data_IF_404947091735
#
_entry.id   IF_404947091735
#
_cell.length_a   1.000
_cell.length_b   1.000
_cell.length_c   1.000
_cell.angle_alpha   90.00
_cell.angle_beta   90.00
_cell.angle_gamma   90.00
#
_symmetry.space_group_name_H-M   'P 1'
#
loop_
_entity.id
_entity.type
_entity.pdbx_description
1 polymer ?
#
# COMPACT_ATOMS: atom_id res chain seq x y z
N UNK A 1 -6.31 24.27 21.25
CA UNK A 1 -6.21 23.66 22.13
C UNK A 1 -5.65 22.29 21.83
N UNK A 2 -4.49 21.81 22.28
CA UNK A 2 -3.64 21.02 21.88
C UNK A 2 -3.73 19.63 22.14
N UNK A 3 -4.48 18.48 21.37
CA UNK A 3 -4.77 17.35 22.03
C UNK A 3 -3.66 16.77 21.71
N UNK A 4 -3.13 15.25 22.56
CA UNK A 4 -2.03 14.60 22.03
C UNK A 4 -2.83 13.62 20.77
N UNK A 5 -1.75 13.43 20.25
CA UNK A 5 -1.76 12.29 19.46
C UNK A 5 -1.67 11.34 20.25
N UNK A 6 -2.22 9.87 20.46
CA UNK A 6 -1.49 8.73 20.35
C UNK A 6 -1.11 7.96 19.69
N UNK A 7 0.53 8.00 19.74
CA UNK A 7 1.66 6.93 18.61
C UNK A 7 1.12 5.61 19.48
N UNK A 8 0.49 4.90 18.57
CA UNK A 8 -0.02 3.25 18.92
C UNK A 8 2.02 2.53 18.28
N UNK A 9 2.86 2.63 19.41
CA UNK A 9 4.07 1.90 19.31
C UNK A 9 3.97 0.75 19.90
N UNK A 10 3.48 0.00 18.58
CA UNK A 10 3.60 -2.12 19.38
C UNK A 10 4.61 -2.50 19.92
N UNK A 11 5.02 -2.31 21.39
CA UNK A 11 5.76 -2.85 21.96
C UNK A 11 5.18 -4.23 22.10
N UNK A 12 6.31 -5.33 21.30
CA UNK A 12 6.02 -7.04 21.37
C UNK A 12 6.37 -6.98 23.08
N UNK A 13 5.37 -7.10 23.92
CA UNK A 13 5.65 -7.41 24.86
C UNK A 13 6.01 -9.29 24.75
N UNK A 14 7.48 -8.86 25.24
CA UNK A 14 7.66 -10.00 25.64
C UNK A 14 7.57 -10.82 27.07
N UNK A 15 6.61 -11.70 27.64
CA UNK A 15 6.01 -12.12 28.22
C UNK A 15 7.18 -13.36 29.15
N UNK A 16 7.87 -12.57 30.20
CA UNK A 16 8.35 -13.67 30.97
C UNK A 16 7.65 -14.35 31.73
N UNK A 17 7.47 -15.66 31.54
CA UNK A 17 7.02 -15.96 32.70
C UNK A 17 7.89 -16.80 33.27
N UNK A 18 8.02 -16.38 34.50
CA UNK A 18 8.76 -16.54 35.98
C UNK A 18 7.81 -17.50 36.31
N UNK A 19 8.40 -18.99 36.21
CA UNK A 19 7.56 -19.82 37.22
C UNK A 19 8.42 -20.48 38.11
N UNK A 20 7.85 -20.67 39.73
CA UNK A 20 8.31 -20.95 40.69
C UNK A 20 8.83 -22.48 40.27
N UNK A 21 9.95 -23.22 40.05
CA UNK A 21 10.19 -24.48 40.30
C UNK A 21 10.62 -24.65 41.96
N UNK A 22 10.30 -25.41 42.30
CA UNK A 22 10.53 -26.57 43.37
C UNK A 22 12.08 -26.77 43.16
N UNK A 23 12.44 -26.64 44.26
CA UNK A 23 13.92 -27.37 44.55
C UNK A 23 14.36 -28.80 44.31
N UNK A 24 14.57 -29.11 43.67
CA UNK A 24 15.50 -30.56 43.73
C UNK A 24 16.15 -31.28 42.08
N UNK A 25 17.40 -31.37 42.31
CA UNK A 25 18.66 -31.06 41.64
C UNK A 25 18.91 -30.30 40.54
N UNK A 26 19.96 -29.71 40.81
CA UNK A 26 20.61 -28.62 40.62
C UNK A 26 21.26 -29.49 39.18
N UNK A 27 21.07 -29.58 37.93
CA UNK A 27 21.04 -29.33 36.82
C UNK A 27 21.61 -28.20 36.50
N UNK A 28 22.76 -27.33 36.19
CA UNK A 28 23.12 -26.07 35.64
C UNK A 28 22.93 -26.03 34.55
N UNK A 29 22.26 -24.97 34.62
CA UNK A 29 21.13 -24.59 33.29
C UNK A 29 21.97 -23.60 32.51
N UNK A 30 23.15 -24.52 31.95
CA UNK A 30 23.98 -24.20 31.00
C UNK A 30 23.19 -22.61 29.70
N UNK A 31 23.18 -21.66 29.73
CA UNK A 31 22.97 -20.40 29.08
C UNK A 31 23.29 -20.99 27.64
N UNK A 32 22.11 -22.06 26.48
CA UNK A 32 22.40 -22.16 25.54
C UNK A 32 22.57 -20.92 24.64
N UNK A 33 23.29 -20.51 24.38
CA UNK A 33 23.09 -19.47 23.21
C UNK A 33 22.83 -19.78 21.79
N UNK A 34 21.87 -19.62 21.32
CA UNK A 34 21.25 -19.62 20.27
C UNK A 34 20.30 -18.71 19.21
N UNK A 35 20.45 -18.96 18.24
CA UNK A 35 19.24 -17.98 17.13
C UNK A 35 20.36 -17.53 16.14
N UNK A 36 19.95 -16.71 15.48
CA UNK A 36 20.68 -15.93 14.19
C UNK A 36 21.61 -15.46 14.73
N UNK A 37 22.90 -15.38 13.66
CA UNK A 37 24.00 -15.62 14.12
C UNK A 37 23.79 -13.41 13.75
N UNK A 38 22.98 -12.94 13.23
CA UNK A 38 22.93 -11.47 12.55
C UNK A 38 22.38 -11.09 13.34
N UNK A 39 22.78 -9.69 13.46
CA UNK A 39 22.07 -9.17 14.50
C UNK A 39 20.29 -7.89 13.95
N UNK A 40 20.69 -8.43 12.42
CA UNK A 40 19.65 -7.80 12.17
C UNK A 40 18.26 -8.45 12.21
N UNK A 41 17.52 -7.26 12.50
CA UNK A 41 15.95 -7.92 12.50
C UNK A 41 15.26 -8.19 11.22
N UNK A 42 15.75 -8.38 9.89
CA UNK A 42 15.22 -8.45 9.26
C UNK A 42 15.62 -9.09 7.92
N UNK A 43 15.27 -10.16 7.75
CA UNK A 43 15.90 -10.74 6.24
C UNK A 43 15.25 -10.59 5.03
N UNK A 44 15.52 -10.22 3.92
CA UNK A 44 14.97 -9.73 3.05
C UNK A 44 15.24 -10.81 2.15
N UNK A 45 14.46 -11.38 0.98
CA UNK A 45 14.35 -12.58 0.37
C UNK A 45 13.59 -11.78 -1.24
N UNK A 46 14.16 -12.37 -2.52
CA UNK A 46 13.11 -12.00 -3.73
C UNK A 46 12.08 -13.19 -3.50
N UNK A 47 11.12 -12.86 -4.22
CA UNK A 47 10.21 -13.73 -4.57
C UNK A 47 10.34 -15.21 -5.25
N UNK A 48 10.30 -16.18 -5.00
CA UNK A 48 10.88 -17.42 -5.54
C UNK A 48 12.02 -17.95 -5.47
N UNK A 49 12.90 -17.34 -3.97
CA UNK A 49 14.15 -17.05 -3.98
C UNK A 49 14.23 -17.81 -2.96
N UNK A 50 15.68 -18.39 -2.55
CA UNK A 50 16.46 -18.63 -1.31
C UNK A 50 16.80 -17.90 -0.10
N UNK A 51 16.30 -17.84 0.69
CA UNK A 51 16.33 -17.35 2.30
C UNK A 51 17.48 -17.97 2.43
N UNK A 52 18.95 -17.83 3.02
CA UNK A 52 20.26 -17.95 3.58
C UNK A 52 20.60 -17.02 4.73
N UNK A 53 20.42 -17.78 5.55
CA UNK A 53 21.08 -17.42 7.39
C UNK A 53 22.08 -18.54 8.24
N UNK A 54 22.46 -17.76 9.03
CA UNK A 54 23.45 -18.76 9.88
C UNK A 54 22.79 -18.61 11.54
N UNK A 55 22.97 -19.68 11.95
CA UNK A 55 22.49 -19.96 13.12
C UNK A 55 23.07 -20.94 14.64
N UNK A 56 23.64 -19.67 15.31
CA UNK A 56 24.64 -20.17 16.51
C UNK A 56 23.83 -21.75 17.38
N UNK A 57 25.18 -22.05 18.04
CA UNK A 57 24.56 -22.99 19.13
C UNK A 57 23.97 -24.27 18.84
N UNK A 58 23.65 -24.39 17.42
CA UNK A 58 23.15 -25.37 16.62
C UNK A 58 23.76 -26.38 17.18
N UNK A 59 25.26 -27.05 17.25
CA UNK A 59 25.61 -28.22 17.75
C UNK A 59 25.03 -28.70 19.22
N UNK A 60 24.38 -27.93 19.87
CA UNK A 60 23.44 -28.22 20.95
C UNK A 60 21.92 -28.65 20.52
N UNK A 61 21.55 -28.29 19.55
CA UNK A 61 20.03 -28.92 19.48
C UNK A 61 20.08 -29.86 18.47
N UNK A 62 18.98 -30.76 18.68
CA UNK A 62 18.33 -32.57 18.56
C UNK A 62 17.85 -31.82 17.33
N UNK A 63 16.70 -30.92 17.19
CA UNK A 63 16.14 -30.03 16.18
C UNK A 63 16.43 -28.83 16.00
N UNK A 64 15.78 -27.99 14.97
CA UNK A 64 15.91 -26.90 14.48
C UNK A 64 14.61 -26.68 13.86
N UNK A 65 14.16 -25.88 14.11
CA UNK A 65 12.39 -25.42 13.31
C UNK A 65 12.33 -23.90 12.88
N UNK A 66 11.89 -23.76 11.64
CA UNK A 66 11.95 -22.58 11.16
C UNK A 66 10.32 -22.51 10.93
N UNK A 67 9.74 -21.27 11.70
CA UNK A 67 8.42 -21.11 11.58
C UNK A 67 8.28 -19.41 10.72
N UNK A 68 7.08 -19.68 10.07
CA UNK A 68 6.65 -18.31 9.60
C UNK A 68 5.39 -18.10 9.88
N UNK A 69 4.87 -17.02 9.88
CA UNK A 69 3.49 -16.33 11.01
C UNK A 69 2.80 -17.37 11.80
N UNK A 70 3.83 -18.40 12.36
CA UNK A 70 3.72 -19.28 14.16
C UNK A 70 3.34 -20.50 12.71
N UNK A 71 3.28 -21.01 11.76
CA UNK A 71 3.63 -22.10 10.84
C UNK A 71 4.94 -22.71 10.77
N UNK A 72 4.99 -23.97 10.78
CA UNK A 72 6.45 -24.80 10.89
C UNK A 72 6.53 -24.62 9.47
N UNK A 73 7.47 -24.10 8.95
CA UNK A 73 7.67 -23.72 7.56
C UNK A 73 8.97 -24.59 6.75
N UNK A 74 9.78 -24.83 8.30
CA UNK A 74 11.01 -25.93 7.33
C UNK A 74 11.54 -26.87 9.13
N UNK A 75 12.44 -28.02 8.84
CA UNK A 75 12.95 -28.34 10.00
C UNK A 75 14.20 -29.04 9.69
N UNK A 76 15.05 -29.30 10.78
CA UNK A 76 16.47 -29.86 10.26
C UNK A 76 16.59 -30.47 11.63
N UNK A 77 16.91 -31.95 11.53
CA UNK A 77 17.61 -33.25 12.64
C UNK A 77 18.32 -33.03 12.67
N UNK A 78 19.51 -33.27 13.92
CA UNK A 78 20.51 -33.17 14.17
C UNK A 78 21.62 -32.53 13.29
N UNK A 79 21.31 -31.08 13.09
CA UNK A 79 21.87 -30.11 12.29
C UNK A 79 23.14 -30.12 12.91
N UNK A 80 24.46 -30.75 11.89
CA UNK A 80 25.85 -30.56 11.76
C UNK A 80 26.38 -28.98 11.59
N UNK A 81 25.92 -28.42 10.51
CA UNK A 81 26.33 -27.03 10.50
C UNK A 81 25.18 -25.93 10.66
N UNK A 82 25.58 -24.78 10.98
CA UNK A 82 24.87 -23.73 11.28
C UNK A 82 24.75 -22.97 10.20
N UNK A 83 24.87 -22.77 8.88
CA UNK A 83 24.46 -22.47 7.70
C UNK A 83 23.00 -23.16 7.59
N UNK A 84 22.64 -22.45 6.95
CA UNK A 84 20.63 -22.56 6.20
C UNK A 84 20.41 -22.26 4.92
N UNK A 85 20.03 -22.87 4.15
CA UNK A 85 19.25 -22.12 2.73
C UNK A 85 17.65 -23.08 2.53
N UNK A 86 16.97 -22.25 2.91
CA UNK A 86 15.21 -22.21 2.80
C UNK A 86 14.61 -21.62 1.70
N UNK A 87 14.30 -22.76 0.50
CA UNK A 87 13.40 -22.02 -0.70
C UNK A 87 12.11 -20.91 -0.26
N UNK A 88 11.96 -20.07 -0.41
CA UNK A 88 10.38 -19.06 -0.31
C UNK A 88 9.57 -18.98 -1.70
N UNK A 89 8.38 -19.96 -1.35
CA UNK A 89 7.29 -20.32 -1.84
C UNK A 89 6.43 -18.99 -0.82
N UNK A 90 6.50 -17.94 -0.92
CA UNK A 90 5.63 -17.08 -0.51
C UNK A 90 4.72 -15.85 -1.44
N UNK A 91 4.15 -14.98 -1.13
CA UNK A 91 3.38 -13.39 -1.65
C UNK A 91 4.21 -12.70 -1.01
N UNK A 92 4.48 -11.96 -1.81
CA UNK A 92 5.11 -10.24 -1.48
C UNK A 92 4.82 -10.07 0.15
N UNK A 93 5.22 -9.68 0.69
CA UNK A 93 4.87 -9.01 2.27
C UNK A 93 6.19 -8.87 3.39
N UNK A 94 5.54 -9.18 4.51
CA UNK A 94 6.43 -8.71 5.96
C UNK A 94 5.67 -10.03 6.69
N UNK A 95 6.53 -10.65 6.96
CA UNK A 95 6.46 -12.06 7.89
C UNK A 95 7.21 -12.04 8.86
N UNK A 96 6.36 -12.54 9.77
CA UNK A 96 6.68 -12.85 11.67
C UNK A 96 7.83 -14.29 11.07
N UNK A 97 9.24 -14.59 11.85
CA UNK A 97 9.78 -15.66 11.06
C UNK A 97 10.49 -15.69 12.49
N UNK A 98 10.76 -17.36 12.88
CA UNK A 98 11.16 -17.76 14.42
C UNK A 98 12.01 -19.18 14.00
N UNK A 99 13.05 -18.86 14.26
CA UNK A 99 14.01 -20.60 14.40
C UNK A 99 13.69 -20.84 16.38
N UNK A 100 13.21 -21.98 15.96
CA UNK A 100 13.26 -23.30 17.45
C UNK A 100 14.23 -23.61 17.01
N UNK A 101 14.36 -23.87 18.69
CA UNK A 101 15.80 -24.93 18.79
C UNK A 101 15.32 -26.04 20.01
N UNK A 102 15.51 -27.21 19.46
CA UNK A 102 14.76 -28.67 19.89
C UNK A 102 15.83 -29.25 21.26
N UNK A 103 16.01 -29.46 22.44
CA UNK A 103 16.59 -31.03 23.19
C UNK A 103 15.78 -32.05 23.36
N UNK A 104 15.58 -33.25 23.17
CA UNK A 104 14.95 -34.45 24.02
C UNK A 104 13.32 -34.13 23.45
N UNK A 105 13.08 -33.59 22.66
CA UNK A 105 11.72 -33.15 21.86
C UNK A 105 11.12 -31.75 22.53
N UNK A 106 11.84 -31.30 23.33
CA UNK A 106 11.66 -29.93 24.30
C UNK A 106 11.75 -29.17 23.51
N UNK A 107 11.40 -27.62 23.48
CA UNK A 107 11.48 -26.42 22.97
C UNK A 107 12.96 -25.86 24.24
N UNK A 108 13.62 -25.44 23.85
CA UNK A 108 14.83 -25.21 24.49
C UNK A 108 15.16 -23.41 24.26
N UNK A 109 15.08 -23.11 23.14
CA UNK A 109 15.58 -21.86 22.73
C UNK A 109 14.22 -21.37 21.50
N UNK A 110 13.86 -20.14 21.21
CA UNK A 110 13.77 -19.76 20.43
C UNK A 110 13.85 -17.91 19.68
N UNK A 111 14.62 -17.58 18.63
CA UNK A 111 14.73 -16.42 18.19
C UNK A 111 13.69 -15.99 17.05
N UNK A 112 13.45 -14.69 17.45
CA UNK A 112 12.46 -14.30 16.19
C UNK A 112 13.01 -13.05 15.43
N UNK A 113 12.68 -13.06 14.10
CA UNK A 113 12.94 -12.01 12.91
C UNK A 113 11.62 -12.05 12.15
N UNK A 114 11.91 -10.50 11.21
CA UNK A 114 11.05 -10.87 10.26
C UNK A 114 11.38 -11.14 9.04
N UNK A 115 10.54 -11.80 7.89
CA UNK A 115 10.72 -12.20 6.77
C UNK A 115 10.24 -11.08 5.50
N UNK A 116 11.07 -10.68 4.77
CA UNK A 116 10.87 -9.72 3.78
C UNK A 116 10.26 -10.38 2.42
N UNK A 117 9.69 -10.84 1.75
CA UNK A 117 9.84 -11.19 0.47
C UNK A 117 9.05 -9.84 -0.31
N UNK A 118 9.98 -9.70 -1.13
CA UNK A 118 10.26 -8.27 -2.31
C UNK A 118 10.00 -9.35 -3.47
N UNK A 119 9.48 -8.43 -4.61
CA UNK A 119 9.37 -8.39 -6.34
C UNK A 119 10.66 -9.24 -6.38
N UNK A 120 10.77 -9.81 -7.70
CA UNK A 120 11.74 -10.86 -7.91
C UNK A 120 12.74 -9.68 -9.03
N UNK A 121 11.65 -8.68 -9.85
CA UNK A 121 12.48 -7.91 -10.73
C UNK A 121 12.32 -6.47 -10.48
N UNK A 122 13.41 -5.45 -10.50
CA UNK A 122 13.45 -4.33 -10.71
C UNK A 122 12.35 -3.57 -11.43
N UNK A 123 11.49 -2.66 -11.16
CA UNK A 123 10.59 -1.67 -11.75
C UNK A 123 11.28 -1.11 -13.28
N UNK A 124 10.64 -1.06 -14.29
CA UNK A 124 11.15 -0.26 -14.94
C UNK A 124 11.02 1.21 -14.95
N UNK A 125 11.85 1.86 -15.77
CA UNK A 125 11.67 3.85 -15.72
C UNK A 125 10.35 3.53 -16.41
N UNK A 126 9.35 4.12 -16.51
CA UNK A 126 8.18 4.74 -16.82
C UNK A 126 8.47 6.35 -17.43
N UNK A 127 8.58 6.92 -18.83
CA UNK A 127 8.56 7.87 -19.05
C UNK A 127 6.98 8.26 -19.71
N UNK A 128 7.12 9.80 -19.50
CA UNK A 128 6.01 10.23 -20.52
C UNK A 128 5.62 11.66 -21.01
N UNK A 129 5.41 12.07 -22.70
CA UNK A 129 4.76 12.88 -23.06
C UNK A 129 3.59 13.57 -22.91
N UNK A 130 4.06 14.78 -22.36
CA UNK A 130 2.79 15.78 -22.10
C UNK A 130 1.92 15.93 -23.81
N UNK A 131 0.63 15.33 -23.76
CA UNK A 131 -0.17 16.07 -24.69
C UNK A 131 -0.83 17.32 -24.71
N UNK A 132 -1.72 17.76 -23.32
CA UNK A 132 -2.54 18.90 -23.70
C UNK A 132 -2.53 19.22 -21.97
N UNK A 133 -2.80 20.42 -21.20
CA UNK A 133 -2.99 20.44 -19.83
C UNK A 133 -4.40 21.64 -20.12
N UNK A 134 -5.31 21.01 -19.18
CA UNK A 134 -7.00 21.23 -19.16
C UNK A 134 -6.90 21.71 -17.70
N UNK A 135 -8.12 22.62 -17.75
CA UNK A 135 -8.36 23.31 -16.29
C UNK A 135 -8.69 22.71 -15.26
N UNK A 136 -8.17 22.90 -14.52
CA UNK A 136 -8.72 21.82 -12.93
C UNK A 136 -9.41 23.29 -11.97
N UNK A 137 -9.51 22.56 -11.54
CA UNK A 137 -10.38 23.75 -10.05
C UNK A 137 -9.76 23.72 -8.74
N UNK A 138 -8.76 25.21 -8.70
CA UNK A 138 -7.70 25.21 -7.64
C UNK A 138 -8.11 25.30 -6.54
N UNK A 139 -9.39 25.66 -6.09
CA UNK A 139 -10.28 25.29 -4.78
C UNK A 139 -10.38 23.88 -3.88
N UNK A 140 -10.09 22.80 -5.74
CA UNK A 140 -10.26 21.56 -5.09
C UNK A 140 -9.28 20.72 -4.13
N UNK A 141 -9.71 20.02 -3.36
CA UNK A 141 -8.26 19.03 -2.66
C UNK A 141 -8.68 17.74 -3.24
N UNK A 142 -8.24 17.62 -3.96
CA UNK A 142 -8.57 16.05 -5.23
C UNK A 142 -7.98 15.18 -3.63
N UNK A 143 -8.68 14.25 -4.63
CA UNK A 143 -8.55 12.39 -3.26
C UNK A 143 -9.31 11.68 -4.40
N UNK A 144 -10.40 11.90 -4.93
CA UNK A 144 -10.34 10.60 -6.14
C UNK A 144 -10.69 11.07 -7.54
N UNK A 145 -9.77 10.89 -8.87
CA UNK A 145 -10.19 11.33 -9.70
C UNK A 145 -10.51 10.03 -11.70
N UNK A 146 -11.50 10.08 -11.89
CA UNK A 146 -12.08 8.87 -12.57
C UNK A 146 -12.62 9.17 -13.88
N UNK A 147 -12.27 8.94 -15.03
CA UNK A 147 -13.02 9.22 -16.37
C UNK A 147 -14.04 7.79 -16.75
N UNK A 148 -15.27 7.99 -16.57
CA UNK A 148 -16.47 6.68 -17.38
C UNK A 148 -17.29 7.11 -17.86
N UNK A 149 -17.27 6.28 -18.95
CA UNK A 149 -17.99 6.37 -20.11
C UNK A 149 -18.15 8.20 -20.88
N UNK A 150 -16.46 8.77 -20.82
CA UNK A 150 -16.16 9.80 -21.67
C UNK A 150 -16.39 11.07 -20.78
N UNK A 151 -16.89 11.04 -19.36
CA UNK A 151 -17.28 12.22 -18.57
C UNK A 151 -16.14 12.14 -17.38
N UNK A 152 -16.08 13.13 -16.84
CA UNK A 152 -14.95 13.13 -15.86
C UNK A 152 -15.49 13.36 -14.84
N UNK A 153 -14.93 12.58 -13.38
CA UNK A 153 -15.50 12.41 -12.29
C UNK A 153 -14.18 12.96 -11.31
N UNK A 154 -14.64 13.64 -10.00
CA UNK A 154 -13.30 14.02 -9.29
C UNK A 154 -14.48 13.96 -7.83
N UNK A 155 -13.83 13.36 -6.80
CA UNK A 155 -13.74 13.76 -5.26
C UNK A 155 -12.85 14.34 -4.88
N UNK A 156 -13.71 15.16 -3.87
CA UNK A 156 -12.84 16.08 -2.46
C UNK A 156 -12.78 16.14 -2.02
N UNK A 157 -11.47 16.16 -0.57
CA UNK A 157 -11.80 16.40 0.77
C UNK A 157 -12.16 17.22 1.86
N UNK A 158 -11.75 17.47 3.16
CA UNK A 158 -12.44 18.98 3.55
C UNK A 158 -10.90 18.86 4.47
N UNK A 159 -10.12 19.15 4.48
CA UNK A 159 -8.89 19.71 4.90
C UNK A 159 -9.38 20.79 6.02
N UNK A 160 -10.01 21.93 6.09
CA UNK A 160 -10.66 22.76 6.49
C UNK A 160 -11.60 22.59 7.59
N UNK A 161 -12.09 21.60 7.54
CA UNK A 161 -13.03 21.02 8.36
C UNK A 161 -14.43 22.21 7.86
N UNK A 162 -14.61 22.48 6.72
CA UNK A 162 -15.29 24.14 5.67
C UNK A 162 -16.28 22.99 5.26
N UNK A 163 -16.34 22.01 5.07
CA UNK A 163 -17.86 21.50 4.47
C UNK A 163 -17.85 20.76 2.66
N UNK A 164 -16.19 21.36 2.39
CA UNK A 164 -15.38 20.92 1.15
C UNK A 164 -15.81 19.77 0.43
N UNK A 165 -16.24 18.63 0.96
CA UNK A 165 -16.01 17.34 0.55
C UNK A 165 -17.55 17.02 -0.36
N UNK A 166 -16.56 16.62 -1.65
CA UNK A 166 -18.21 16.33 -2.23
C UNK A 166 -17.74 15.33 -3.65
N UNK A 167 -18.83 14.64 -4.19
CA UNK A 167 -18.34 14.17 -5.45
C UNK A 167 -19.06 14.59 -6.83
N UNK A 168 -18.04 15.53 -7.59
CA UNK A 168 -18.24 16.29 -8.48
C UNK A 168 -18.12 15.43 -10.00
N UNK A 169 -18.95 15.78 -11.09
CA UNK A 169 -19.18 15.33 -12.55
C UNK A 169 -18.34 16.83 -13.29
N UNK A 170 -16.99 16.63 -13.78
CA UNK A 170 -16.44 18.23 -14.20
C UNK A 170 -16.26 18.53 -15.84
N UNK A 171 -16.29 19.42 -16.49
CA UNK A 171 -16.77 19.92 -17.45
C UNK A 171 -15.13 19.91 -18.08
N UNK A 172 -14.83 19.24 -18.65
CA UNK A 172 -12.93 18.85 -18.97
C UNK A 172 -12.84 20.34 -19.83
N UNK A 173 -13.52 20.95 -20.43
CA UNK A 173 -12.87 22.18 -21.23
C UNK A 173 -12.67 23.57 -20.17
N UNK A 174 -13.23 23.59 -18.59
CA UNK A 174 -13.51 24.81 -18.35
C UNK A 174 -13.03 24.37 -16.84
N UNK A 175 -13.04 22.95 -16.46
CA UNK A 175 -12.60 22.27 -15.11
C UNK A 175 -13.37 22.73 -14.23
N UNK A 176 -14.69 23.15 -14.61
CA UNK A 176 -16.11 23.77 -13.35
C UNK A 176 -16.71 22.63 -13.20
N UNK A 177 -17.42 22.65 -12.31
CA UNK A 177 -18.52 21.50 -12.01
C UNK A 177 -19.88 21.95 -12.54
N UNK A 178 -20.25 20.75 -13.34
CA UNK A 178 -21.56 20.61 -14.05
C UNK A 178 -22.48 19.74 -13.55
N UNK A 179 -22.25 19.00 -12.39
CA UNK A 179 -22.92 18.67 -10.94
C UNK A 179 -22.46 18.38 -9.94
N UNK A 180 -22.80 18.44 -8.86
CA UNK A 180 -22.10 18.17 -7.20
C UNK A 180 -22.98 17.54 -6.77
N UNK A 181 -21.99 16.40 -5.44
CA UNK A 181 -22.95 16.53 -4.48
C UNK A 181 -22.57 16.87 -3.39
N UNK A 182 -22.65 17.44 -2.20
CA UNK A 182 -21.82 17.69 -1.30
C UNK A 182 -22.39 16.92 -0.36
N UNK A 183 -20.99 16.58 0.71
CA UNK A 183 -21.15 15.32 2.21
C UNK A 183 -21.59 16.18 3.14
N UNK A 184 -22.56 16.21 4.34
CA UNK A 184 -22.49 16.70 5.12
C UNK A 184 -21.17 17.04 6.38
N UNK A 185 -20.99 17.49 6.78
CA UNK A 185 -19.77 18.43 7.44
C UNK A 185 -19.87 17.17 8.89
N UNK A 186 -19.00 16.60 10.09
CA UNK A 186 -17.73 16.60 9.35
C UNK A 186 -16.80 15.70 8.42
N UNK A 187 -17.89 15.02 7.31
CA UNK A 187 -17.06 14.68 6.31
C UNK A 187 -16.23 14.39 5.58
N UNK A 188 -14.90 13.61 5.85
CA UNK A 188 -13.82 13.90 5.00
C UNK A 188 -13.41 13.01 3.86
N UNK A 189 -14.06 13.40 2.27
CA UNK A 189 -14.23 12.46 1.35
C UNK A 189 -12.80 12.21 0.94
N UNK A 190 -12.43 11.11 0.18
CA UNK A 190 -11.24 10.22 -0.26
C UNK A 190 -11.72 9.93 -1.76
N UNK A 191 -11.00 8.75 -1.92
CA UNK A 191 -10.66 7.74 -2.97
C UNK A 191 -12.48 7.94 -3.83
N UNK A 192 -12.57 8.43 -5.16
CA UNK A 192 -14.01 7.67 -5.99
C UNK A 192 -13.58 6.77 -6.73
N UNK A 193 -14.75 5.51 -7.46
CA UNK A 193 -15.00 4.76 -8.53
C UNK A 193 -16.01 4.49 -9.04
N UNK A 194 -16.05 4.52 -10.11
CA UNK A 194 -17.44 4.09 -10.73
C UNK A 194 -17.55 2.76 -11.78
N UNK A 195 -18.59 1.88 -10.79
CA UNK A 195 -18.80 0.29 -11.50
C UNK A 195 -20.41 0.24 -11.76
N UNK A 196 -20.48 -0.27 -13.15
CA UNK A 196 -21.90 -0.22 -13.36
C UNK A 196 -22.63 1.18 -13.20
N UNK A 197 -23.52 1.05 -12.42
CA UNK A 197 -24.46 2.38 -12.30
C UNK A 197 -24.29 3.44 -11.26
N UNK A 198 -23.18 2.96 -10.42
CA UNK A 198 -22.80 3.23 -8.69
C UNK A 198 -21.70 4.25 -8.53
N UNK A 199 -21.53 5.31 -8.00
CA UNK A 199 -20.19 5.72 -7.68
C UNK A 199 -20.05 5.39 -6.43
N UNK A 200 -18.99 4.54 -5.94
CA UNK A 200 -18.41 4.78 -4.56
C UNK A 200 -17.44 6.02 -3.92
N UNK A 201 -17.98 6.28 -3.13
CA UNK A 201 -16.94 7.32 -2.67
C UNK A 201 -16.42 6.88 -1.09
N UNK A 202 -15.14 6.74 -1.00
CA UNK A 202 -14.82 6.48 0.76
C UNK A 202 -14.66 7.25 1.87
N UNK A 203 -14.07 7.72 2.74
CA UNK A 203 -13.75 8.63 3.69
C UNK A 203 -12.34 8.13 4.34
N UNK A 204 -11.99 9.05 5.07
CA UNK A 204 -10.80 9.10 5.39
C UNK A 204 -10.64 8.16 6.61
N UNK A 205 -11.18 8.93 7.73
CA UNK A 205 -11.16 8.04 9.28
C UNK A 205 -12.92 7.43 9.08
N UNK A 206 -13.55 8.42 8.98
CA UNK A 206 -15.09 8.37 8.93
C UNK A 206 -15.61 6.43 8.53
N UNK A 207 -14.77 6.19 8.09
CA UNK A 207 -14.90 4.45 7.94
C UNK A 207 -16.14 4.05 6.94
N UNK A 208 -16.55 4.92 6.28
CA UNK A 208 -17.60 4.73 5.61
C UNK A 208 -17.50 4.90 3.89
N UNK A 209 -17.93 4.03 3.14
CA UNK A 209 -18.07 4.15 2.23
C UNK A 209 -19.71 4.42 1.30
N UNK A 210 -19.96 5.15 0.80
CA UNK A 210 -21.23 5.96 0.51
C UNK A 210 -21.25 5.18 -1.05
N UNK A 211 -22.46 4.95 -1.48
CA UNK A 211 -22.71 4.71 -2.98
C UNK A 211 -24.32 5.10 -3.39
N UNK A 212 -23.90 6.28 -4.33
CA UNK A 212 -24.65 6.63 -4.97
C UNK A 212 -25.17 6.60 -6.51
N UNK A 213 -26.36 6.66 -6.82
CA UNK A 213 -26.67 6.44 -8.18
C UNK A 213 -25.87 7.63 -8.78
N UNK A 214 -25.89 6.62 -10.55
CA UNK A 214 -24.63 7.65 -11.04
C UNK A 214 -25.89 8.86 -12.24
N UNK A 215 -26.56 8.46 -11.79
CA UNK A 215 -27.25 9.20 -13.22
C UNK A 215 -28.14 10.60 -12.19
N UNK A 216 -28.12 10.03 -10.93
CA UNK A 216 -29.18 11.45 -10.26
C UNK A 216 -28.45 11.90 -8.79
N UNK A 217 -27.36 11.18 -8.46
CA UNK A 217 -26.30 11.38 -7.55
C UNK A 217 -26.68 11.39 -6.26
N UNK A 218 -28.17 10.78 -5.98
CA UNK A 218 -28.79 10.76 -5.00
C UNK A 218 -28.21 9.36 -4.28
N UNK A 219 -27.81 9.35 -2.72
CA UNK A 219 -27.05 8.30 -2.07
C UNK A 219 -28.26 6.85 -1.98
N UNK A 220 -27.59 5.81 -2.71
CA UNK A 220 -28.50 4.58 -2.49
C UNK A 220 -28.27 3.77 -1.16
N UNK A 221 -26.71 3.76 -0.77
CA UNK A 221 -26.41 3.08 0.70
C UNK A 221 -25.27 3.25 0.88
N UNK A 222 -25.03 3.06 2.02
CA UNK A 222 -23.88 3.29 2.41
C UNK A 222 -23.18 1.99 3.02
N UNK A 223 -21.91 1.54 3.09
CA UNK A 223 -21.19 0.85 3.65
C UNK A 223 -19.74 1.26 4.94
N UNK A 224 -19.97 0.26 6.25
CA UNK A 224 -19.14 0.78 6.86
C UNK A 224 -17.64 -0.82 6.90
N UNK A 225 -16.64 0.04 7.26
CA UNK A 225 -15.09 -0.75 6.95
C UNK A 225 -14.25 -0.41 7.82
N UNK A 226 -12.94 -0.73 8.14
CA UNK A 226 -12.11 -0.28 9.11
C UNK A 226 -11.01 -0.06 8.91
N UNK A 227 -10.20 0.78 9.33
CA UNK A 227 -8.99 1.52 9.12
C UNK A 227 -9.43 2.62 8.26
N UNK A 228 -8.17 3.37 7.95
CA UNK A 228 -8.42 4.08 6.84
C UNK A 228 -8.66 4.43 5.12
N UNK A 229 -9.12 5.04 4.47
CA UNK A 229 -9.49 4.68 2.98
C UNK A 229 -8.95 6.07 2.58
N UNK A 230 -8.11 5.82 1.42
CA UNK A 230 -7.45 6.82 0.55
C UNK A 230 -7.88 6.90 -0.56
N UNK A 231 -7.39 5.78 -1.80
CA UNK A 231 -7.94 5.92 -2.88
C UNK A 231 -8.58 4.75 -3.39
N UNK A 232 -9.39 5.03 -4.39
CA UNK A 232 -10.43 3.84 -4.78
C UNK A 232 -10.47 3.55 -6.24
N UNK A 233 -10.07 2.59 -7.18
CA UNK A 233 -10.17 2.07 -8.65
C UNK A 233 -11.04 0.74 -8.46
N UNK A 234 -11.40 0.61 -9.41
CA UNK A 234 -11.93 -1.06 -9.98
C UNK A 234 -11.59 -1.73 -11.17
N UNK A 235 -11.72 -3.14 -10.79
CA UNK A 235 -11.11 -4.07 -12.10
C UNK A 235 -12.13 -4.36 -13.17
N UNK A 236 -13.55 -3.73 -13.01
CA UNK A 236 -14.43 -4.25 -13.66
C UNK A 236 -15.29 -5.19 -12.32
N UNK A 237 -14.83 -5.94 -11.76
CA UNK A 237 -15.48 -7.08 -10.64
C UNK A 237 -15.32 -6.57 -9.14
N UNK A 238 -14.37 -5.95 -8.67
CA UNK A 238 -14.06 -6.08 -7.69
C UNK A 238 -13.47 -4.47 -7.24
N UNK A 239 -14.06 -3.54 -6.35
CA UNK A 239 -13.51 -2.62 -5.84
C UNK A 239 -12.19 -2.41 -5.05
N UNK A 240 -11.15 -1.79 -5.39
CA UNK A 240 -9.54 -1.74 -5.37
C UNK A 240 -9.67 -0.73 -4.51
N UNK A 241 -8.88 -0.91 -2.90
CA UNK A 241 -9.05 0.27 -2.09
C UNK A 241 -7.19 0.65 -1.52
N UNK A 242 -6.90 1.84 -2.13
CA UNK A 242 -5.59 1.82 -1.39
C UNK A 242 -5.98 2.46 0.44
N UNK A 243 -4.68 2.76 1.43
CA UNK A 243 -5.34 3.28 3.14
C UNK A 243 -4.22 3.40 3.21
N UNK A 244 -3.45 4.25 2.49
CA UNK A 244 -1.97 4.88 3.17
C UNK A 244 -0.83 3.82 3.71
N UNK A 245 -0.87 2.15 3.86
CA UNK A 245 -0.04 1.69 3.76
C UNK A 245 0.77 1.02 2.25
N UNK A 246 1.35 -0.45 2.18
CA UNK A 246 1.03 -0.72 0.87
C UNK A 246 0.30 -2.02 0.90
N UNK A 247 -0.50 -1.90 1.12
CA UNK A 247 -1.59 -2.58 0.90
C UNK A 247 -2.73 -2.13 -0.02
N UNK A 248 -3.07 -2.99 -0.93
CA UNK A 248 -4.04 -3.08 -1.74
C UNK A 248 -5.04 -4.18 -1.34
N UNK A 249 -6.31 -3.15 -1.36
CA UNK A 249 -7.28 -4.08 -0.51
C UNK A 249 -8.71 -4.14 -1.17
N UNK A 250 -9.04 -5.53 -1.89
CA UNK A 250 -9.81 -5.64 -2.48
C UNK A 250 -11.00 -6.01 -2.27
N UNK A 251 -12.52 -5.56 -2.60
CA UNK A 251 -13.49 -5.53 -2.11
C UNK A 251 -14.58 -5.97 -2.72
N UNK A 252 -15.65 -6.63 -2.45
CA UNK A 252 -17.04 -7.08 -2.91
C UNK A 252 -17.35 -5.71 -3.01
N UNK A 253 -18.05 -5.02 -4.17
CA UNK A 253 -18.83 -4.26 -4.77
C UNK A 253 -20.57 -4.12 -3.96
N UNK A 254 -20.87 -5.46 -3.64
CA UNK A 254 -22.28 -5.53 -3.50
C UNK A 254 -22.57 -5.13 -1.81
N UNK A 255 -21.14 -5.12 -0.80
CA UNK A 255 -21.66 -5.57 0.66
C UNK A 255 -20.01 -4.79 1.10
N UNK A 256 -18.98 -4.30 0.39
CA UNK A 256 -17.63 -3.84 0.23
C UNK A 256 -16.94 -4.59 1.26
N UNK A 257 -17.32 -5.98 1.86
CA UNK A 257 -16.60 -6.97 2.78
C UNK A 257 -14.89 -7.26 1.86
N UNK A 258 -14.43 -7.11 2.56
CA UNK A 258 -13.06 -7.61 1.69
C UNK A 258 -12.66 -9.17 1.43
N UNK A 259 -12.34 -9.25 0.30
CA UNK A 259 -12.30 -10.41 -0.52
C UNK A 259 -10.89 -10.88 -0.63
N UNK A 260 -9.84 -10.05 -0.72
CA UNK A 260 -8.18 -10.21 -0.47
C UNK A 260 -7.37 -8.98 -0.40
N UNK A 261 -6.54 -9.23 -0.09
CA UNK A 261 -5.21 -8.15 0.15
C UNK A 261 -4.02 -8.81 -0.28
N UNK A 262 -3.48 -7.58 -1.14
CA UNK A 262 -2.07 -7.71 -2.05
C UNK A 262 -0.79 -6.74 -0.89
N UNK A 263 -0.20 -7.14 -1.06
CA UNK A 263 1.21 -6.40 -0.40
C UNK A 263 1.70 -5.85 -1.76
N UNK A 264 1.98 -4.60 -2.01
CA UNK A 264 2.97 -3.94 -3.13
C UNK A 264 4.72 -3.90 -2.31
N UNK A 265 5.47 -4.36 -3.48
CA UNK A 265 7.06 -4.27 -2.90
C UNK A 265 7.91 -4.01 -4.70
N UNK A 266 8.67 -3.44 -4.14
CA UNK A 266 9.64 -3.59 -5.21
C UNK A 266 10.71 -4.59 -5.32
N UNK A 267 11.64 -4.77 -5.86
CA UNK A 267 12.98 -5.39 -5.89
C UNK A 267 13.59 -4.91 -4.41
N UNK A 268 13.10 -4.04 -3.94
CA UNK A 268 13.92 -3.29 -2.72
C UNK A 268 13.30 -3.57 -1.25
N UNK A 269 12.31 -3.42 -1.68
CA UNK A 269 10.95 -3.23 -0.29
C UNK A 269 9.53 -3.00 -0.77
N UNK A 270 8.78 -3.11 0.66
CA UNK A 270 7.45 -2.70 0.36
C UNK A 270 7.25 -0.91 0.45
N UNK A 271 6.24 -1.02 -0.94
CA UNK A 271 5.90 0.89 -0.83
C UNK A 271 4.90 1.17 -0.14
N UNK A 272 4.89 1.70 0.71
CA UNK A 272 3.88 2.76 1.47
C UNK A 272 3.45 4.10 1.14
N UNK A 273 2.65 4.30 1.67
CA UNK A 273 1.51 5.37 1.17
C UNK A 273 1.28 5.73 -0.20
N UNK A 274 0.60 4.45 -0.35
CA UNK A 274 -0.47 4.75 -1.69
C UNK A 274 -1.45 5.16 -1.60
N UNK A 275 -1.83 6.23 -2.38
CA UNK A 275 -3.00 6.85 -2.13
C UNK A 275 -3.87 6.95 -3.34
N UNK A 276 -4.58 7.98 -3.97
CA UNK A 276 -4.87 7.74 -5.62
C UNK A 276 -4.68 7.11 -6.36
N UNK A 277 -5.75 6.13 -6.83
CA UNK A 277 -5.41 5.21 -7.76
C UNK A 277 -6.20 4.94 -8.75
N UNK A 278 -5.17 4.26 -9.92
CA UNK A 278 -6.67 4.32 -11.20
C UNK A 278 -5.81 3.06 -11.59
N UNK A 279 -6.82 1.46 -11.98
CA UNK A 279 -6.85 0.78 -12.37
C UNK A 279 -7.14 0.82 -14.22
N UNK A 280 -5.63 0.34 -15.19
CA UNK A 280 -5.61 0.23 -16.59
C UNK A 280 -5.26 -0.76 -16.90
N UNK A 281 -5.92 -1.51 -18.40
CA UNK A 281 -5.16 -2.28 -19.05
C UNK A 281 -4.59 -3.52 -17.88
N UNK A 282 -4.92 -4.02 -16.83
CA UNK A 282 -4.59 -5.23 -15.96
C UNK A 282 -3.27 -4.48 -15.19
N UNK A 283 -3.53 -3.18 -15.18
CA UNK A 283 -2.38 -2.87 -14.02
C UNK A 283 -2.95 -1.80 -13.05
N UNK A 284 -2.46 -1.08 -11.56
CA UNK A 284 -3.41 -0.10 -10.87
C UNK A 284 -1.94 1.36 -10.81
N UNK A 285 -2.12 1.76 -11.25
CA UNK A 285 -1.62 3.23 -10.93
C UNK A 285 -1.57 3.62 -9.55
N UNK A 286 -0.87 4.16 -9.39
CA UNK A 286 -0.81 4.79 -7.77
C UNK A 286 0.04 5.91 -7.49
N UNK A 287 -0.70 6.79 -6.99
CA UNK A 287 0.15 8.22 -6.39
C UNK A 287 0.90 7.81 -5.45
N UNK A 288 2.38 8.37 -4.59
CA UNK A 288 2.59 7.68 -3.53
C UNK A 288 2.05 9.03 -2.60
N UNK A 289 1.72 9.70 -1.14
CA UNK A 289 1.45 10.73 -0.91
C UNK A 289 2.13 10.56 0.62
N UNK A 290 2.59 11.39 1.00
CA UNK A 290 3.16 11.28 2.43
C UNK A 290 2.37 13.41 2.93
N UNK A 291 2.20 13.72 4.36
CA UNK A 291 2.23 14.44 4.76
C UNK A 291 3.50 15.49 4.80
N UNK A 292 3.61 16.48 4.62
CA UNK A 292 4.85 17.38 4.74
C UNK A 292 5.76 17.21 6.21
N UNK A 293 4.67 17.11 6.96
CA UNK A 293 5.15 16.72 8.57
C UNK A 293 5.83 15.24 8.72
N UNK A 294 5.24 14.25 7.91
CA UNK A 294 6.42 13.32 7.55
C UNK A 294 7.05 12.70 6.89
N UNK A 295 7.24 13.23 5.68
CA UNK A 295 8.26 14.05 4.93
C UNK A 295 9.43 14.36 5.99
N UNK A 296 9.28 15.76 6.79
CA UNK A 296 10.18 16.13 7.15
C UNK A 296 10.90 14.74 8.33
N UNK A 297 10.25 13.94 8.65
CA UNK A 297 10.68 12.93 9.45
C UNK A 297 11.01 11.68 8.45
N UNK A 298 11.05 11.26 7.28
CA UNK A 298 11.14 10.51 6.25
C UNK A 298 11.51 11.06 5.18
N UNK A 299 12.54 11.49 4.68
CA UNK A 299 13.02 12.12 3.22
C UNK A 299 13.38 11.69 2.03
N UNK A 300 13.16 9.96 2.63
CA UNK A 300 13.58 9.11 1.64
C UNK A 300 12.04 8.79 0.65
N UNK A 301 11.05 9.05 1.13
CA UNK A 301 9.79 8.78 0.52
C UNK A 301 9.70 10.19 -0.72
N UNK A 302 9.82 9.31 -1.81
CA UNK A 302 9.80 10.37 -2.99
C UNK A 302 8.25 10.57 -3.66
N UNK A 303 7.66 11.74 -3.01
CA UNK A 303 6.12 12.06 -3.77
C UNK A 303 6.06 11.96 -5.19
N UNK A 304 7.33 12.10 -5.40
CA UNK A 304 7.10 12.77 -6.86
C UNK A 304 6.85 11.29 -8.30
N UNK A 305 6.85 10.56 -7.61
CA UNK A 305 5.99 8.75 -8.30
C UNK A 305 5.04 8.75 -8.39
N UNK A 306 4.42 8.15 -9.52
CA UNK A 306 3.37 7.50 -10.19
C UNK A 306 4.27 6.20 -9.73
N UNK A 307 3.56 5.25 -9.43
CA UNK A 307 4.17 3.40 -9.48
C UNK A 307 3.07 2.94 -10.09
N UNK A 308 3.53 1.78 -10.87
CA UNK A 308 2.52 1.09 -11.64
C UNK A 308 2.65 -0.32 -10.91
N UNK A 309 1.69 -1.00 -10.81
CA UNK A 309 1.65 -2.29 -9.95
C UNK A 309 1.14 -3.05 -10.68
N UNK A 310 1.19 -4.68 -10.52
CA UNK A 310 0.71 -5.90 -11.11
C UNK A 310 -0.26 -6.01 -9.97
N UNK A 311 -1.93 -5.93 -10.55
CA UNK A 311 -3.11 -6.45 -8.84
C UNK A 311 -2.86 -7.98 -8.80
N UNK A 312 -1.96 -8.86 -9.48
CA UNK A 312 -2.29 -10.19 -9.23
C UNK A 312 -1.48 -11.05 -8.14
N UNK A 313 -0.14 -10.11 -7.94
CA UNK A 313 0.75 -10.22 -6.76
C UNK A 313 1.59 -8.97 -5.93
N UNK A 314 0.89 -8.22 -6.55
CA UNK A 314 1.38 -6.55 -5.83
C UNK A 314 3.19 -6.35 -6.60
N UNK A 315 3.41 -6.78 -7.02
CA UNK A 315 4.68 -6.47 -7.73
C UNK A 315 4.90 -4.84 -8.64
N UNK A 316 5.56 -4.32 -8.02
CA UNK A 316 5.93 -2.64 -8.84
C UNK A 316 6.30 -2.92 -10.09
N UNK A 317 5.72 -2.66 -10.91
CA UNK A 317 6.50 -3.47 -12.58
C UNK A 317 6.85 -2.06 -13.16
N UNK A 318 6.75 -0.45 -12.90
CA UNK A 318 7.09 0.58 -13.26
C UNK A 318 7.27 1.84 -12.37
N UNK A 319 7.87 2.87 -12.57
CA UNK A 319 7.76 4.18 -11.81
C UNK A 319 8.48 4.74 -12.73
N UNK A 320 7.13 5.81 -12.66
CA UNK A 320 6.73 7.27 -13.46
C UNK A 320 7.18 8.24 -12.60
N UNK A 321 8.48 9.15 -12.95
CA UNK A 321 8.70 10.62 -12.30
C UNK A 321 7.99 11.57 -12.92
N UNK A 322 7.25 12.23 -11.85
CA UNK A 322 6.56 13.23 -12.53
C UNK A 322 6.38 14.38 -11.61
N UNK A 323 8.27 14.74 -11.49
CA UNK A 323 8.50 16.27 -11.12
C UNK A 323 8.18 17.38 -12.02
N UNK A 324 8.62 17.20 -13.45
CA UNK A 324 8.27 18.28 -14.43
C UNK A 324 6.69 18.72 -14.22
N UNK A 325 5.84 17.42 -13.82
CA UNK A 325 4.41 18.15 -13.39
C UNK A 325 4.53 19.16 -12.37
N UNK A 326 4.86 18.96 -11.39
CA UNK A 326 4.67 18.92 -10.35
C UNK A 326 5.49 20.86 -10.16
N UNK A 327 6.69 20.58 -10.88
CA UNK A 327 7.07 21.82 -11.23
C UNK A 327 6.56 23.13 -12.30
N UNK A 328 5.67 22.53 -13.14
CA UNK A 328 4.87 23.09 -14.09
C UNK A 328 3.39 23.54 -13.38
N UNK A 329 3.08 23.03 -12.50
CA UNK A 329 1.94 22.85 -11.52
C UNK A 329 2.28 24.67 -10.77
N UNK A 330 0.83 25.31 -10.70
CA UNK A 330 0.87 26.60 -9.44
C UNK A 330 1.61 26.29 -8.29
N UNK A 331 1.95 25.26 -8.45
CA UNK A 331 2.90 24.99 -6.87
C UNK A 331 2.33 24.65 -5.56
N UNK A 332 0.57 24.74 -5.83
CA UNK A 332 -0.04 24.85 -4.63
C UNK A 332 -0.58 22.96 -4.35
N UNK A 333 -0.52 22.48 -2.95
CA UNK A 333 -0.68 21.62 -2.52
C UNK A 333 0.44 20.70 -3.24
N UNK A 334 -0.21 19.19 -3.73
CA UNK A 334 0.85 17.64 -3.54
C UNK A 334 0.14 17.13 -4.93
N UNK A 335 0.76 16.23 -5.75
CA UNK A 335 -0.20 15.81 -6.74
C UNK A 335 -0.69 14.60 -6.02
N UNK A 336 -2.12 14.47 -7.09
CA UNK A 336 -3.34 13.18 -6.34
C UNK A 336 -4.66 13.28 -7.16
N UNK A 337 -4.29 12.47 -7.81
CA UNK A 337 -5.51 12.67 -8.92
C UNK A 337 -5.08 12.07 -10.44
N UNK A 338 -5.34 10.42 -10.32
CA UNK A 338 -4.78 9.82 -12.06
C UNK A 338 -6.20 9.40 -12.65
N UNK A 339 -6.71 9.75 -13.96
CA UNK A 339 -7.27 9.58 -14.87
C UNK A 339 -7.32 8.66 -15.97
N UNK A 340 -7.75 7.50 -15.77
CA UNK A 340 -7.32 6.98 -18.02
C UNK A 340 -8.27 7.42 -18.88
N UNK A 341 -8.03 8.05 -19.76
CA UNK A 341 -8.83 8.81 -20.60
C UNK A 341 -8.95 7.56 -21.67
N UNK A 342 -9.78 6.98 -22.26
CA UNK A 342 -9.99 5.85 -22.90
C UNK A 342 -9.95 6.28 -24.75
N UNK A 343 -10.74 7.25 -24.70
CA UNK A 343 -10.81 7.61 -26.02
C UNK A 343 -9.43 8.24 -26.78
N UNK A 344 -8.55 9.07 -25.47
CA UNK A 344 -7.70 9.49 -26.29
C UNK A 344 -5.93 8.41 -26.04
N UNK A 345 -6.72 7.10 -25.27
CA UNK A 345 -5.51 6.31 -24.40
C UNK A 345 -4.52 6.71 -24.02
N UNK A 346 -4.57 8.11 -23.25
CA UNK A 346 -4.11 9.05 -21.93
C UNK A 346 -4.49 8.93 -20.67
N UNK A 347 -3.45 9.23 -20.12
CA UNK A 347 -3.86 9.69 -18.54
C UNK A 347 -3.70 10.92 -18.35
N UNK A 348 -4.99 11.67 -17.19
CA UNK A 348 -4.27 12.80 -16.80
C UNK A 348 -4.50 12.69 -15.84
N UNK A 349 -3.42 13.33 -15.07
CA UNK A 349 -3.01 13.95 -13.48
C UNK A 349 -3.16 15.22 -13.21
N UNK A 350 -3.53 14.99 -12.14
CA UNK A 350 -3.77 16.60 -11.23
C UNK A 350 -3.05 16.39 -10.03
N UNK A 351 -3.92 17.34 -8.82
CA UNK A 351 -2.79 17.65 -7.32
C UNK A 351 -3.98 18.58 -6.57
N UNK A 352 -3.82 18.40 -5.05
CA UNK A 352 -4.59 19.27 -4.37
C UNK A 352 -4.04 20.75 -4.61
N UNK A 353 -5.15 21.24 -5.09
CA UNK A 353 -5.69 22.76 -5.18
C UNK A 353 -4.86 23.18 -6.49
N UNK A 354 -4.30 22.01 -7.39
CA UNK A 354 -3.69 22.58 -8.44
C UNK A 354 -4.57 23.31 -9.39
N UNK A 355 -4.55 23.94 -10.44
CA UNK A 355 -5.16 25.21 -11.06
C UNK A 355 -5.24 24.27 -12.68
N UNK A 356 -4.20 22.83 -13.01
CA UNK A 356 -4.47 22.12 -14.21
C UNK A 356 -4.47 21.02 -13.92
N UNK A 357 -4.93 20.31 -15.07
CA UNK A 357 -4.53 18.56 -14.95
C UNK A 357 -3.81 18.60 -16.35
N UNK A 358 -3.03 17.49 -15.85
CA UNK A 358 -2.31 16.91 -17.33
C UNK A 358 -2.51 16.00 -18.15
N UNK A 359 -2.92 16.28 -19.08
CA UNK A 359 -3.05 15.06 -20.34
C UNK A 359 -1.35 14.52 -20.63
N UNK A 360 -1.43 12.93 -20.50
CA UNK A 360 0.05 12.35 -20.77
C UNK A 360 -0.32 11.09 -21.39
N UNK A 361 1.13 10.54 -22.16
CA UNK A 361 0.97 9.69 -22.87
C UNK A 361 2.07 8.45 -22.12
N UNK A 362 2.05 7.67 -21.61
CA UNK A 362 3.41 7.01 -20.41
C UNK A 362 3.56 6.14 -21.78
N UNK A 363 5.13 5.96 -21.27
CA UNK A 363 5.89 4.98 -22.77
C UNK A 363 6.73 4.00 -21.41
N UNK A 364 7.22 3.61 -22.02
CA UNK A 364 8.83 2.58 -21.28
C UNK A 364 10.01 3.21 -22.02
N UNK A 365 11.12 3.19 -21.23
CA UNK A 365 12.63 4.27 -22.13
C UNK A 365 12.99 3.53 -22.67
N UNK A 366 12.54 1.89 -23.44
CA UNK A 366 13.04 1.00 -24.19
C UNK A 366 12.04 1.49 -25.37
N UNK A 367 10.85 1.83 -25.68
CA UNK A 367 10.48 1.90 -27.02
C UNK A 367 10.70 3.14 -27.60
N UNK A 368 11.77 4.44 -26.98
CA UNK A 368 12.25 5.65 -28.00
C UNK A 368 13.87 5.11 -28.40
N UNK A 369 14.37 3.80 -28.08
CA UNK A 369 15.32 3.85 -28.67
C UNK A 369 15.63 3.13 -30.13
N UNK A 370 14.52 2.94 -30.77
CA UNK A 370 14.01 1.84 -31.53
C UNK A 370 13.45 2.75 -32.91
N UNK A 371 13.27 3.88 -33.02
CA UNK A 371 13.55 4.93 -33.85
C UNK A 371 14.70 5.10 -34.78
#
# INVERSE_FOLDING_TARGET
MNKPYFILIYISLVVLFSSCIDTSESEENQFIEFGFESNSLNYAVKKDGTLSFVCKGVKAMDAIELYVNGTKYESWTNPSSGAFQVDIDMSLGVYSMELRGYQKNKLVSADGRNLIVNAAEKPLELIYDIKASHPHNATHFTQGYEFHKGKLFESTGNPNNDGSTKITEINEQTGLSVREKEQPNPIFGEGITILGSNIYQITWQNQKCFVYDLNTFELDTSFVYQGEGWGLCNDGESIIMSNGTHELVYRDPSNFKVIKKISVHTDKGAVTNLNEIEFHNGRVYANVWMSEQRRQQDPSIDLTKVVEINPKEGSVTGILDIRGLIEMSNKKGVPNGIAYRKSSNTFWLTGKYWNEAYEIQINTKSTLGAR
#
